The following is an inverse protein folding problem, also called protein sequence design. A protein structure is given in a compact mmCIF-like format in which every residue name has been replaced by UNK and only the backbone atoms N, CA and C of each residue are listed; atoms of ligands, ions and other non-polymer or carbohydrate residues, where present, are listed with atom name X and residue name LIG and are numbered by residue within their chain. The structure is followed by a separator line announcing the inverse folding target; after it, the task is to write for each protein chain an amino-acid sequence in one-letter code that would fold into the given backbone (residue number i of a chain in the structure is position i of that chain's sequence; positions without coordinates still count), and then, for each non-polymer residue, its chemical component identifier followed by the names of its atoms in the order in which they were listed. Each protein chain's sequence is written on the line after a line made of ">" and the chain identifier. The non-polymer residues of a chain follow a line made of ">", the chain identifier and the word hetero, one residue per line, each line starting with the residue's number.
data_IF_714786120605
#
_entry.id   IF_714786120605
#
_cell.length_a   1.000
_cell.length_b   1.000
_cell.length_c   1.000
_cell.angle_alpha   90.00
_cell.angle_beta   90.00
_cell.angle_gamma   90.00
#
_symmetry.space_group_name_H-M   'P 1'
#
loop_
_entity.id
_entity.type
_entity.pdbx_description
1 polymer ?
#
# COMPACT_ATOMS: atom_id res chain seq x y z
N UNK A 1 10.21 13.53 10.59
CA UNK A 1 8.77 12.92 10.12
C UNK A 1 8.41 11.84 11.01
N UNK A 2 7.24 11.91 11.12
CA UNK A 2 6.62 10.92 12.30
C UNK A 2 5.32 10.15 11.24
N UNK A 3 5.62 9.22 11.13
CA UNK A 3 4.96 7.49 10.33
C UNK A 3 4.17 7.35 11.19
N UNK A 4 2.62 6.89 10.92
CA UNK A 4 2.20 5.93 11.67
C UNK A 4 1.85 4.70 10.63
N UNK A 5 2.38 3.91 11.44
CA UNK A 5 2.31 2.32 10.48
C UNK A 5 0.82 1.66 10.71
N UNK A 6 0.24 1.36 10.00
CA UNK A 6 -1.62 0.61 10.96
C UNK A 6 -1.08 -0.69 10.44
N UNK A 7 -1.08 -1.25 11.30
CA UNK A 7 -0.61 -3.02 11.89
C UNK A 7 -2.16 -3.86 11.18
N UNK A 8 -2.28 -4.45 10.49
CA UNK A 8 -3.57 -5.48 10.19
C UNK A 8 -3.33 -6.48 10.69
N UNK A 9 -2.87 -7.16 11.76
CA UNK A 9 -2.36 -8.61 12.10
C UNK A 9 -1.50 -9.01 11.26
N UNK A 10 -0.37 -8.26 10.83
CA UNK A 10 0.72 -9.15 10.19
C UNK A 10 1.52 -9.32 10.30
N UNK A 11 2.41 -10.82 10.16
CA UNK A 11 3.75 -10.82 10.44
C UNK A 11 4.77 -9.95 9.68
N UNK A 12 4.49 -9.79 8.82
CA UNK A 12 5.30 -8.83 7.94
C UNK A 12 5.58 -7.37 8.44
N UNK A 13 4.07 -6.79 9.09
CA UNK A 13 4.27 -5.26 9.72
C UNK A 13 5.51 -4.84 10.23
N UNK A 14 6.33 -5.52 11.02
CA UNK A 14 7.85 -5.32 11.31
C UNK A 14 9.21 -5.07 10.16
N UNK A 15 9.00 -5.51 9.62
CA UNK A 15 9.68 -5.05 8.45
C UNK A 15 9.36 -4.20 7.65
N UNK A 16 8.36 -3.42 7.60
CA UNK A 16 8.25 -2.63 6.84
C UNK A 16 8.32 -1.27 8.41
N UNK A 17 8.06 -1.68 9.28
CA UNK A 17 8.84 -0.58 10.63
C UNK A 17 10.28 -0.43 10.48
N UNK A 18 11.29 -1.39 10.23
CA UNK A 18 12.34 -1.79 9.95
C UNK A 18 12.85 -0.44 8.65
N UNK A 19 12.24 -1.14 7.92
CA UNK A 19 12.75 -0.24 6.37
C UNK A 19 12.30 0.99 6.87
N UNK A 20 11.05 1.75 7.29
CA UNK A 20 11.03 3.04 7.27
C UNK A 20 11.82 3.40 8.01
N UNK A 21 12.33 3.10 9.45
CA UNK A 21 12.77 3.65 10.20
C UNK A 21 14.61 3.84 9.96
N UNK A 22 14.49 2.89 9.26
CA UNK A 22 16.13 2.91 8.78
C UNK A 22 16.07 4.44 7.65
N UNK A 23 15.02 4.81 7.48
CA UNK A 23 14.82 5.78 6.67
C UNK A 23 14.78 7.51 7.56
N UNK A 24 15.64 7.60 8.73
CA UNK A 24 15.54 8.34 9.30
C UNK A 24 14.26 9.14 9.95
N UNK A 25 12.95 8.21 10.00
CA UNK A 25 12.04 8.38 10.38
C UNK A 25 11.42 7.71 12.02
N UNK A 26 10.43 8.78 12.87
CA UNK A 26 9.85 7.93 13.63
C UNK A 26 8.85 7.64 13.66
N UNK A 27 8.75 5.95 13.13
CA UNK A 27 7.91 5.23 13.20
C UNK A 27 7.06 4.56 14.37
N UNK A 28 5.40 5.01 14.47
CA UNK A 28 4.31 4.50 15.71
C UNK A 28 4.16 3.25 14.84
N UNK A 29 3.62 2.08 15.29
CA UNK A 29 2.92 0.72 14.80
C UNK A 29 1.81 1.03 16.04
N UNK A 30 0.36 0.46 15.57
CA UNK A 30 -0.49 0.46 15.99
C UNK A 30 -2.29 -0.02 15.59
N UNK A 31 -2.24 -1.65 15.81
CA UNK A 31 -3.36 -2.25 15.47
C UNK A 31 -4.79 -1.23 14.81
N UNK A 32 -4.91 -2.04 13.93
CA UNK A 32 -5.97 -1.73 12.84
C UNK A 32 -7.47 -1.11 13.74
N UNK A 33 -7.90 -2.05 14.59
CA UNK A 33 -8.74 -1.83 15.77
C UNK A 33 -8.81 -0.97 16.86
N UNK A 34 -7.22 -0.31 16.92
CA UNK A 34 -6.67 0.75 17.74
C UNK A 34 -6.78 2.62 18.05
N UNK A 35 -7.20 2.60 16.92
CA UNK A 35 -6.68 4.00 16.42
C UNK A 35 -8.19 4.33 15.50
N UNK A 36 -8.42 5.70 15.63
CA UNK A 36 -9.35 6.04 14.60
C UNK A 36 -8.91 7.38 13.87
N UNK A 37 -9.60 8.09 12.90
CA UNK A 37 -9.48 9.24 12.20
C UNK A 37 -9.01 10.03 12.97
N UNK A 38 -9.88 10.75 14.14
CA UNK A 38 -9.58 11.69 14.98
C UNK A 38 -8.37 11.35 16.02
N UNK A 39 -8.24 10.47 16.39
CA UNK A 39 -6.89 10.22 17.11
C UNK A 39 -5.35 10.14 16.12
N UNK A 40 -5.41 10.16 15.06
CA UNK A 40 -4.51 9.92 13.99
C UNK A 40 -4.41 11.74 13.78
N UNK A 41 -5.46 12.43 13.30
CA UNK A 41 -4.92 13.77 13.34
C UNK A 41 -4.58 14.62 14.78
N UNK A 42 -5.28 14.40 16.23
CA UNK A 42 -4.70 14.56 17.18
C UNK A 42 -3.14 14.27 17.08
N UNK A 43 -2.56 13.38 17.03
CA UNK A 43 -1.56 12.80 16.89
C UNK A 43 -0.23 13.50 16.33
N UNK A 44 -1.03 13.75 15.10
CA UNK A 44 0.18 14.92 14.02
C UNK A 44 0.67 14.22 13.36
N UNK A 45 0.66 13.15 12.21
CA UNK A 45 1.49 12.23 11.81
C UNK A 45 1.15 12.78 10.16
N UNK A 46 2.93 13.27 9.85
CA UNK A 46 2.77 13.15 8.75
C UNK A 46 2.54 12.45 7.80
N UNK A 47 2.73 11.03 8.02
CA UNK A 47 2.07 10.37 6.83
C UNK A 47 1.89 8.72 7.31
N UNK A 48 1.05 8.08 6.49
CA UNK A 48 0.01 6.79 6.81
C UNK A 48 0.27 6.12 5.87
N UNK A 49 0.60 4.58 6.68
CA UNK A 49 1.25 3.19 5.93
C UNK A 49 0.23 2.50 6.49
N UNK A 50 -0.59 1.46 5.57
CA UNK A 50 -1.65 0.81 6.04
C UNK A 50 -0.75 -0.72 5.35
N UNK A 51 -0.30 -1.61 6.68
CA UNK A 51 0.20 -3.00 6.61
C UNK A 51 -0.46 -3.90 5.80
N UNK A 52 0.13 -4.92 5.07
CA UNK A 52 -0.60 -6.24 4.37
C UNK A 52 -0.92 -6.88 5.24
N UNK A 53 -2.00 -7.84 5.48
CA UNK A 53 -2.92 -8.48 6.39
C UNK A 53 -3.45 -9.77 5.90
N UNK A 54 -4.07 -10.39 7.20
CA UNK A 54 -5.18 -11.97 6.08
C UNK A 54 -6.83 -10.92 5.74
N UNK A 55 -6.88 -11.81 5.03
CA UNK A 55 -8.63 -11.61 4.82
C UNK A 55 -8.79 -10.41 3.95
N UNK A 56 -9.94 -9.77 3.84
CA UNK A 56 -10.01 -8.72 2.91
C UNK A 56 -10.45 -6.85 3.32
N UNK A 57 -10.62 -6.40 2.84
CA UNK A 57 -10.48 -4.64 3.27
C UNK A 57 -12.00 -4.46 4.20
N UNK A 58 -13.21 -5.41 4.12
CA UNK A 58 -13.99 -5.43 4.93
C UNK A 58 -13.87 -5.80 6.61
N UNK A 59 -12.32 -6.59 6.32
CA UNK A 59 -12.37 -7.35 7.92
C UNK A 59 -10.99 -6.43 8.52
N UNK A 60 -10.51 -5.22 7.71
CA UNK A 60 -9.66 -4.87 8.19
C UNK A 60 -9.57 -3.54 9.26
N UNK A 61 -10.64 -4.30 10.71
CA UNK A 61 -10.53 -2.96 11.73
C UNK A 61 -11.22 -1.61 10.73
N UNK A 62 -10.28 -0.35 11.82
CA UNK A 62 -11.18 0.99 11.04
C UNK A 62 -9.88 1.21 9.85
N UNK A 63 -9.53 0.19 9.24
CA UNK A 63 -8.71 1.13 7.94
C UNK A 63 -9.96 1.76 7.01
N UNK A 64 -10.72 1.41 6.57
CA UNK A 64 -11.46 1.71 5.23
C UNK A 64 -12.01 3.32 5.89
N UNK A 65 -12.58 3.31 7.18
CA UNK A 65 -12.93 5.12 7.67
C UNK A 65 -12.01 5.87 7.90
N UNK A 66 -10.77 5.30 7.93
CA UNK A 66 -9.14 6.35 8.15
C UNK A 66 -9.16 6.40 7.04
N UNK A 67 -8.90 5.90 6.25
CA UNK A 67 -8.52 6.09 4.60
C UNK A 67 -9.45 7.23 3.92
N UNK A 68 -11.03 7.24 3.99
CA UNK A 68 -11.86 7.90 3.66
C UNK A 68 -11.54 9.22 4.57
N UNK A 69 -11.54 9.41 5.53
CA UNK A 69 -11.73 10.51 6.49
C UNK A 69 -10.44 11.18 5.89
N UNK A 70 -9.37 10.74 5.89
CA UNK A 70 -8.10 11.21 5.68
C UNK A 70 -7.21 11.59 4.34
N UNK A 71 -7.99 10.79 3.21
CA UNK A 71 -7.17 10.81 2.22
C UNK A 71 -6.68 12.10 1.27
N UNK A 72 -7.57 12.98 2.07
CA UNK A 72 -7.17 15.00 1.50
C UNK A 72 -6.16 15.30 2.46
N UNK A 73 -5.71 14.75 3.68
CA UNK A 73 -5.38 15.38 4.56
C UNK A 73 -3.78 14.79 4.97
N UNK A 74 -3.70 13.35 5.00
CA UNK A 74 -2.49 12.66 5.45
C UNK A 74 -2.06 12.25 3.50
N UNK A 75 -0.55 12.01 3.36
CA UNK A 75 -0.14 11.01 2.48
C UNK A 75 -0.44 9.63 2.79
N UNK A 76 -1.09 8.78 2.10
CA UNK A 76 -0.92 7.45 2.70
C UNK A 76 -0.32 6.31 1.69
N UNK A 77 0.07 6.19 2.03
CA UNK A 77 0.70 4.08 0.98
C UNK A 77 0.28 2.81 1.95
N UNK A 78 -0.71 1.99 1.23
CA UNK A 78 -1.43 0.65 1.17
C UNK A 78 -0.49 0.00 0.68
N UNK A 79 0.03 -1.59 1.69
CA UNK A 79 0.78 -2.20 1.07
C UNK A 79 -0.13 -3.44 1.00
N UNK A 80 -0.53 -4.60 0.05
CA UNK A 80 -1.11 -5.43 -0.37
C UNK A 80 -2.61 -5.51 0.11
N UNK A 81 -2.89 -6.36 0.93
CA UNK A 81 -4.63 -5.63 2.00
C UNK A 81 -4.91 -4.24 2.31
N UNK A 82 -3.42 -3.00 2.49
CA UNK A 82 -3.73 -1.64 2.34
C UNK A 82 -3.91 -1.08 1.15
N UNK A 83 -2.93 -1.89 -0.44
CA UNK A 83 -3.37 -1.03 -1.85
C UNK A 83 -5.52 -1.95 -2.04
N UNK A 84 -5.57 -2.76 -1.21
CA UNK A 84 -7.17 -3.18 -1.41
C UNK A 84 -8.34 -2.95 -1.37
N UNK A 85 -7.66 -1.98 0.38
CA UNK A 85 -8.67 -0.59 1.29
C UNK A 85 -8.49 0.28 0.01
N UNK A 86 -7.53 0.80 -0.25
CA UNK A 86 -7.52 1.78 -0.88
C UNK A 86 -8.38 1.73 -2.16
N UNK A 87 -8.27 0.45 -3.17
CA UNK A 87 -9.30 0.12 -4.20
C UNK A 87 -10.43 0.53 -4.22
N UNK A 88 -10.91 -0.04 -2.74
CA UNK A 88 -12.24 -0.20 -2.41
C UNK A 88 -12.51 0.89 -2.03
N UNK A 89 -12.15 1.86 -0.94
CA UNK A 89 -12.43 3.11 -0.96
C UNK A 89 -13.17 4.13 -1.65
N UNK A 90 -12.19 3.91 -3.14
CA UNK A 90 -12.13 4.77 -3.90
C UNK A 90 -12.91 3.78 -5.46
N UNK A 91 -13.79 2.49 -5.32
CA UNK A 91 -15.01 2.16 -5.40
C UNK A 91 -14.74 0.82 -6.54
N UNK A 92 -13.63 0.88 -6.22
CA UNK A 92 -13.35 -0.82 -7.13
C UNK A 92 -13.10 -1.92 -6.16
N UNK A 93 -13.59 -2.72 -7.05
CA UNK A 93 -14.19 -4.17 -6.29
C UNK A 93 -12.88 -5.08 -6.08
N UNK A 94 -12.87 -5.69 -5.28
CA UNK A 94 -11.77 -6.68 -4.81
C UNK A 94 -12.51 -8.34 -5.25
N UNK A 95 -11.35 -8.64 -6.12
CA UNK A 95 -11.95 -9.89 -6.02
C UNK A 95 -10.93 -10.87 -6.22
N UNK A 96 -11.36 -12.32 -6.32
CA UNK A 96 -10.28 -13.19 -6.10
C UNK A 96 -9.32 -13.33 -6.97
N UNK A 97 -8.09 -13.92 -6.45
CA UNK A 97 -7.17 -13.94 -8.36
C UNK A 97 -7.22 -15.09 -8.46
N UNK A 98 -6.59 -15.23 -10.42
CA UNK A 98 -6.84 -16.15 -11.00
C UNK A 98 -5.66 -17.42 -10.32
N UNK A 99 -4.43 -16.92 -9.81
CA UNK A 99 -3.61 -17.68 -8.94
C UNK A 99 -3.37 -17.15 -7.86
N UNK A 100 -3.62 -18.29 -6.97
CA UNK A 100 -2.99 -17.89 -5.36
C UNK A 100 -1.37 -17.87 -5.18
N UNK A 101 -0.64 -16.74 -4.66
CA UNK A 101 0.56 -15.91 -4.90
C UNK A 101 0.68 -16.60 -3.35
N UNK A 102 1.77 -16.95 -2.88
CA UNK A 102 2.31 -17.04 -1.55
C UNK A 102 4.01 -17.40 -1.56
N UNK A 103 4.37 -16.23 -1.69
CA UNK A 103 6.03 -15.97 -1.49
C UNK A 103 6.65 -16.05 -2.44
N UNK A 104 5.98 -16.35 -3.45
CA UNK A 104 6.48 -16.51 -5.14
C UNK A 104 6.93 -14.96 -5.80
N UNK A 105 7.84 -14.09 -6.09
CA UNK A 105 7.96 -13.37 -6.85
C UNK A 105 7.53 -13.62 -8.85
N UNK A 106 7.17 -12.29 -8.92
CA UNK A 106 6.98 -12.06 -10.59
C UNK A 106 7.44 -10.70 -10.71
N UNK A 107 7.34 -10.45 -12.32
CA UNK A 107 8.07 -9.57 -13.46
C UNK A 107 6.85 -8.17 -13.16
N UNK A 108 6.90 -7.32 -12.26
CA UNK A 108 6.42 -6.33 -12.41
C UNK A 108 6.28 -5.15 -13.32
N UNK A 109 5.55 -4.56 -14.48
CA UNK A 109 5.71 -3.56 -15.53
C UNK A 109 5.27 -2.52 -14.56
N UNK A 110 6.58 -1.56 -14.36
CA UNK A 110 6.55 -0.13 -14.09
C UNK A 110 6.19 0.87 -14.84
N UNK A 111 5.06 1.95 -14.70
CA UNK A 111 4.85 2.45 -15.45
C UNK A 111 5.41 4.07 -15.03
N UNK A 112 6.61 4.04 -14.09
CA UNK A 112 7.72 4.86 -13.87
C UNK A 112 6.68 6.46 -13.76
N UNK A 113 5.94 6.62 -12.74
CA UNK A 113 4.96 7.20 -12.17
C UNK A 113 4.63 6.87 -10.43
N UNK A 114 4.41 8.19 -9.84
CA UNK A 114 4.06 8.17 -8.68
C UNK A 114 5.26 8.18 -7.90
N UNK A 115 4.92 7.04 -6.67
CA UNK A 115 5.98 6.30 -5.53
C UNK A 115 7.29 5.61 -7.06
N UNK A 116 6.83 5.14 -7.47
CA UNK A 116 7.46 4.46 -8.56
C UNK A 116 8.44 4.73 -10.27
N UNK A 117 8.60 6.50 -9.79
CA UNK A 117 8.79 7.23 -10.50
C UNK A 117 10.58 7.13 -11.00
N UNK A 118 11.50 6.52 -10.25
CA UNK A 118 12.70 6.12 -10.50
C UNK A 118 12.57 4.27 -10.52
N UNK A 119 11.56 3.96 -10.32
CA UNK A 119 11.70 2.56 -10.49
C UNK A 119 12.19 1.93 -11.87
N UNK A 120 12.81 1.08 -12.14
CA UNK A 120 12.72 0.30 -13.42
C UNK A 120 11.56 -0.29 -14.35
N UNK A 121 11.38 0.19 -15.27
CA UNK A 121 10.47 -0.28 -16.31
C UNK A 121 10.04 -1.94 -15.92
N UNK A 122 10.79 -2.36 -15.60
CA UNK A 122 10.64 -4.14 -15.40
C UNK A 122 11.62 -4.39 -14.16
N UNK A 123 10.46 -5.21 -12.88
CA UNK A 123 11.48 -5.15 -11.67
C UNK A 123 10.74 -6.99 -11.07
N UNK A 124 11.48 -7.63 -10.56
CA UNK A 124 10.71 -8.46 -9.29
C UNK A 124 10.32 -7.71 -8.00
N UNK A 125 9.07 -8.52 -7.52
CA UNK A 125 8.77 -8.09 -6.08
C UNK A 125 8.01 -9.71 -5.84
N UNK A 126 8.39 -9.80 -4.52
CA UNK A 126 7.26 -11.05 -3.98
C UNK A 126 5.59 -10.69 -3.17
N UNK A 127 4.95 -11.58 -3.95
CA UNK A 127 3.64 -11.60 -3.80
C UNK A 127 3.35 -12.39 -2.59
N UNK A 128 1.98 -11.98 -1.92
CA UNK A 128 1.25 -12.72 -0.93
C UNK A 128 0.19 -12.81 -1.03
N UNK A 129 -0.77 -12.77 -2.07
CA UNK A 129 -2.67 -12.50 -1.83
C UNK A 129 -2.98 -13.69 -2.85
N UNK A 130 -4.59 -13.37 -2.33
CA UNK A 130 -5.43 -14.38 -3.16
C UNK A 130 -6.21 -13.34 -3.79
N UNK A 131 -6.64 -12.26 -3.27
CA UNK A 131 -7.48 -11.44 -3.54
C UNK A 131 -6.61 -9.85 -4.45
N UNK A 132 -7.44 -9.22 -5.40
CA UNK A 132 -7.00 -8.43 -6.20
C UNK A 132 -7.74 -7.51 -6.25
N UNK A 133 -7.42 -5.88 -6.45
CA UNK A 133 -7.99 -4.86 -7.37
C UNK A 133 -8.84 -5.27 -8.92
N UNK A 134 -10.45 -5.60 -8.93
CA UNK A 134 -10.45 -5.48 -10.14
C UNK A 134 -10.21 -5.05 -11.14
N UNK A 135 -9.92 -4.84 -12.11
CA UNK A 135 -9.84 -4.46 -13.36
C UNK A 135 -10.47 -3.83 -14.28
N UNK A 136 -12.15 -4.62 -14.00
CA UNK A 136 -12.82 -4.07 -14.78
C UNK A 136 -13.66 -2.99 -14.32
N UNK A 137 -13.44 -3.28 -13.09
CA UNK A 137 -14.51 -1.73 -12.03
C UNK A 137 -12.98 -0.89 -11.73
N UNK A 138 -12.17 -0.75 -11.88
CA UNK A 138 -11.01 0.26 -11.33
C UNK A 138 -11.83 1.58 -11.82
N UNK A 139 -11.82 2.21 -10.06
CA UNK A 139 -11.77 3.30 -9.86
C UNK A 139 -11.65 4.78 -10.97
N UNK A 140 -12.33 5.45 -11.31
CA UNK A 140 -12.27 6.58 -12.50
C UNK A 140 -11.64 7.47 -11.40
N UNK A 141 -10.78 7.74 -10.40
CA UNK A 141 -10.30 8.82 -9.70
C UNK A 141 -8.83 8.31 -9.52
N UNK A 142 -8.62 6.87 -9.89
CA UNK A 142 -7.48 5.92 -9.32
C UNK A 142 -6.39 6.08 -11.12
N UNK A 143 -4.93 6.04 -10.66
CA UNK A 143 -4.26 5.36 -11.93
C UNK A 143 -3.08 4.70 -11.42
N UNK A 144 -3.23 3.43 -12.34
CA UNK A 144 -2.99 2.31 -12.36
C UNK A 144 -1.42 2.83 -12.57
N UNK A 145 -0.32 2.46 -11.58
CA UNK A 145 0.92 2.49 -11.70
C UNK A 145 2.14 1.66 -11.91
N UNK A 146 1.84 0.08 -12.03
CA UNK A 146 2.49 -0.89 -12.17
C UNK A 146 1.42 -1.94 -12.39
N UNK A 147 1.86 -3.04 -13.34
CA UNK A 147 1.06 -4.09 -13.39
C UNK A 147 2.14 -5.26 -13.70
N UNK A 148 1.01 -6.78 -13.34
CA UNK A 148 2.07 -7.90 -14.04
C UNK A 148 1.71 -8.04 -15.62
N UNK A 149 2.42 -8.97 -16.23
CA UNK A 149 2.31 -9.44 -17.43
C UNK A 149 0.92 -9.55 -17.99
N UNK A 150 0.18 -10.27 -17.29
CA UNK A 150 -1.12 -10.84 -17.68
C UNK A 150 -2.44 -9.60 -17.19
N UNK A 151 -2.10 -8.79 -16.19
CA UNK A 151 -2.18 -7.73 -16.52
C UNK A 151 -3.28 -7.36 -14.73
N UNK A 152 -2.82 -8.32 -13.90
CA UNK A 152 -3.19 -7.67 -12.58
C UNK A 152 -2.38 -6.27 -12.26
N UNK A 153 -3.37 -5.68 -11.83
CA UNK A 153 -2.86 -4.38 -10.87
C UNK A 153 -1.86 -4.45 -9.58
N UNK A 154 -0.76 -4.21 -9.69
CA UNK A 154 0.13 -4.40 -8.94
C UNK A 154 0.67 -2.95 -8.42
N UNK A 155 0.17 -1.47 -8.77
CA UNK A 155 0.54 -0.33 -8.23
C UNK A 155 -0.67 0.71 -8.98
N UNK A 156 -1.29 1.13 -8.02
CA UNK A 156 -2.03 2.41 -7.94
C UNK A 156 -1.62 3.43 -7.45
N UNK A 157 -1.90 4.75 -7.72
CA UNK A 157 -2.18 6.05 -7.02
C UNK A 157 -3.50 6.71 -6.93
N UNK A 158 -4.16 7.50 -6.41
CA UNK A 158 -4.95 8.64 -6.32
C UNK A 158 -4.45 9.93 -7.57
N UNK A 159 -5.27 10.31 -8.78
CA UNK A 159 -4.93 11.35 -9.62
C UNK A 159 -4.92 12.72 -9.15
N UNK A 160 -5.29 13.06 -7.80
CA UNK A 160 -4.99 14.44 -6.74
C UNK A 160 -4.44 14.53 -6.00
N UNK A 161 -4.85 13.61 -5.00
CA UNK A 161 -4.05 13.25 -3.72
C UNK A 161 -2.86 12.46 -3.30
N UNK A 162 -2.26 12.28 -2.58
CA UNK A 162 -0.79 11.67 -2.33
C UNK A 162 -1.13 10.43 -1.92
N UNK A 163 -2.19 9.41 -2.25
CA UNK A 163 -2.85 8.05 -2.51
C UNK A 163 -1.41 7.30 -3.18
N UNK A 164 -1.45 6.43 -2.77
CA UNK A 164 -0.81 4.86 -3.09
C UNK A 164 -0.53 3.87 -2.59
N UNK A 165 -0.90 2.83 -3.38
CA UNK A 165 -1.40 1.41 -2.90
C UNK A 165 0.06 0.67 -3.79
N UNK A 166 0.67 -0.39 -3.63
CA UNK A 166 1.30 -1.34 -3.76
C UNK A 166 0.83 -2.87 -3.25
N UNK A 167 0.87 -3.61 -4.42
CA UNK A 167 -0.01 -4.90 -3.99
C UNK A 167 0.96 -6.22 -3.91
N UNK A 168 2.09 -5.70 -4.49
CA UNK A 168 3.33 -6.56 -4.23
C UNK A 168 4.13 -6.22 -2.25
N UNK A 169 4.89 -6.80 -1.84
CA UNK A 169 5.56 -6.77 -0.31
C UNK A 169 6.93 -5.93 -0.61
N UNK A 170 7.22 -4.26 -0.73
CA UNK A 170 8.20 -3.97 -0.72
C UNK A 170 9.14 -4.44 0.33
N UNK A 171 8.70 -4.53 1.17
CA UNK A 171 9.59 -4.92 2.59
C UNK A 171 9.92 -6.10 2.59
N UNK A 172 9.80 -6.86 1.54
CA UNK A 172 10.39 -8.16 0.98
C UNK A 172 11.63 -8.32 0.53
N UNK A 173 12.98 -9.07 1.29
CA UNK A 173 14.42 -8.63 0.52
C UNK A 173 14.25 -9.60 -0.69
N UNK A 174 13.20 -10.10 -1.25
CA UNK A 174 13.43 -10.32 -2.95
C UNK A 174 12.41 -9.60 -3.31
N UNK A 175 12.56 -8.45 -2.71
CA UNK A 175 11.50 -7.05 -3.93
C UNK A 175 12.43 -6.40 -3.49
N UNK A 176 13.90 -6.27 -4.45
CA UNK A 176 15.04 -5.03 -4.47
C UNK A 176 14.70 -3.81 -4.10
N UNK A 177 13.87 -3.15 -5.04
CA UNK A 177 13.60 -1.52 -5.46
C UNK A 177 12.48 -1.14 -3.77
N UNK A 178 12.15 -2.19 -3.10
CA UNK A 178 11.09 -2.12 -2.10
C UNK A 178 11.90 -0.55 -0.75
N UNK A 179 13.05 -0.74 -0.90
CA UNK A 179 13.06 0.29 0.09
C UNK A 179 13.60 1.87 -0.31
N UNK A 180 13.49 1.75 -1.61
CA UNK A 180 13.86 2.82 -2.84
C UNK A 180 11.93 3.53 -2.92
N UNK A 181 11.10 2.53 -3.00
CA UNK A 181 9.92 2.90 -3.25
C UNK A 181 9.47 3.46 -1.94
N UNK A 182 9.62 2.84 -0.40
CA UNK A 182 9.38 3.43 0.77
C UNK A 182 10.27 4.83 0.75
N UNK A 183 11.07 4.99 0.25
CA UNK A 183 12.02 6.40 0.39
C UNK A 183 11.32 7.26 -0.74
N UNK A 184 10.85 7.19 -1.48
CA UNK A 184 10.07 7.63 -2.80
C UNK A 184 8.91 8.56 -1.84
N UNK A 185 8.17 7.71 -1.47
CA UNK A 185 6.89 7.92 -0.75
C UNK A 185 6.84 8.81 0.24
N UNK A 186 8.20 8.96 1.01
CA UNK A 186 8.49 9.62 2.24
C UNK A 186 8.85 10.78 1.62
N UNK A 187 9.31 10.96 0.28
CA UNK A 187 9.54 12.38 0.13
C UNK A 187 8.41 12.95 -1.21
N UNK A 188 7.79 11.72 -1.62
CA UNK A 188 6.87 12.59 -2.11
C UNK A 188 5.72 13.39 -1.98
N UNK A 189 5.71 14.89 -2.62
CA UNK A 189 4.91 16.05 -2.34
C UNK A 189 4.10 16.24 -3.15
#
# INVERSE_FOLDING_TARGET
>A
MKILLIDNYDSFTFNLYHYLSSLKTKVEVIRNDKITSKEIIKKKYDRLVISPGPGNPTQAGNCINIVRSLYKKIPILGVCLGHQIIGQVFGSKIIGAKKLMHGKTSLILSKKIGILKNAPKKFEATRYHSLIVDKKTFSKDLIITAETKEGTIMGLMHKKYNIHGVQFHPESIKTPIGLKLLKNFINYN
#
